data_IF_802831947387
#
_entry.id   IF_802831947387
#
_cell.length_a   1.000
_cell.length_b   1.000
_cell.length_c   1.000
_cell.angle_alpha   90.00
_cell.angle_beta   90.00
_cell.angle_gamma   90.00
#
_symmetry.space_group_name_H-M   'P 1'
#
loop_
_entity.id
_entity.type
_entity.pdbx_description
1 polymer ?
#
# COMPACT_ATOMS: atom_id res chain seq x y z
N UNK A 1 -38.04 -4.67 2.48
CA UNK A 1 -38.89 -5.27 2.27
C UNK A 1 -38.63 -6.34 1.13
N UNK A 2 -37.68 -5.79 0.46
CA UNK A 2 -37.49 -7.43 -0.84
C UNK A 2 -37.08 -8.65 -0.23
N UNK A 3 -35.58 -8.48 0.84
CA UNK A 3 -35.29 -9.41 1.65
C UNK A 3 -36.51 -10.21 2.35
N UNK A 4 -37.60 -9.66 2.75
CA UNK A 4 -39.09 -10.52 3.99
C UNK A 4 -39.32 -10.94 2.46
N UNK A 5 -39.52 -10.01 1.21
CA UNK A 5 -40.51 -10.77 0.38
C UNK A 5 -39.89 -11.53 -0.49
N UNK A 6 -39.01 -12.05 -0.36
CA UNK A 6 -37.93 -13.22 -1.07
C UNK A 6 -37.23 -14.13 0.24
N UNK A 7 -37.66 -14.30 1.05
CA UNK A 7 -37.05 -15.09 1.83
C UNK A 7 -36.19 -16.53 0.78
N UNK A 8 -35.30 -16.88 1.92
CA UNK A 8 -34.04 -17.84 1.22
C UNK A 8 -34.33 -19.24 1.93
N UNK A 9 -34.51 -20.21 1.96
CA UNK A 9 -34.28 -21.16 2.85
C UNK A 9 -32.62 -21.32 3.53
N UNK A 10 -32.79 -21.79 4.71
CA UNK A 10 -31.33 -22.05 5.62
C UNK A 10 -30.77 -23.12 4.69
N UNK A 11 -29.06 -22.78 4.09
CA UNK A 11 -28.24 -23.46 3.27
C UNK A 11 -27.69 -24.13 4.58
N UNK A 12 -28.13 -25.77 4.42
CA UNK A 12 -27.64 -26.66 5.40
C UNK A 12 -25.86 -26.79 4.99
N UNK A 13 -25.68 -26.52 3.49
CA UNK A 13 -24.02 -26.26 3.30
C UNK A 13 -23.42 -25.42 4.13
N UNK A 14 -23.56 -24.68 4.43
CA UNK A 14 -23.06 -23.41 4.65
C UNK A 14 -22.94 -24.14 6.36
N UNK A 15 -24.66 -24.33 7.06
CA UNK A 15 -24.33 -24.09 8.64
C UNK A 15 -23.42 -25.87 8.76
N UNK A 16 -22.97 -26.93 7.67
CA UNK A 16 -22.27 -28.24 7.81
C UNK A 16 -20.86 -27.18 8.27
N UNK A 17 -20.66 -26.58 7.14
CA UNK A 17 -19.30 -25.99 7.01
C UNK A 17 -19.13 -25.11 8.07
N UNK A 18 -19.43 -24.54 8.52
CA UNK A 18 -19.22 -23.77 10.20
C UNK A 18 -18.79 -24.62 11.21
N UNK A 19 -19.95 -26.11 11.22
CA UNK A 19 -19.76 -27.55 12.06
C UNK A 19 -18.37 -27.78 12.09
N UNK A 20 -18.10 -27.77 10.77
CA UNK A 20 -16.14 -29.16 10.28
C UNK A 20 -15.39 -27.73 10.68
N UNK A 21 -15.59 -26.67 10.62
CA UNK A 21 -14.57 -25.58 10.68
C UNK A 21 -14.57 -25.51 12.13
N UNK A 22 -15.39 -25.42 13.05
CA UNK A 22 -15.42 -25.49 14.59
C UNK A 22 -15.27 -26.69 15.12
N UNK A 23 -15.35 -27.89 14.74
CA UNK A 23 -15.03 -29.44 15.09
C UNK A 23 -13.03 -29.47 14.47
N UNK A 24 -13.11 -29.24 13.89
CA UNK A 24 -10.99 -29.08 13.26
C UNK A 24 -10.20 -28.14 14.19
N UNK A 25 -11.49 -26.69 14.60
CA UNK A 25 -10.47 -26.00 15.61
C UNK A 25 -10.12 -26.67 16.81
N UNK A 26 -11.64 -27.52 17.68
CA UNK A 26 -11.53 -27.95 18.39
C UNK A 26 -10.46 -29.12 18.77
N UNK A 27 -10.41 -30.30 17.66
CA UNK A 27 -9.18 -30.76 17.36
C UNK A 27 -8.00 -30.45 17.64
N UNK A 28 -7.44 -29.46 16.59
CA UNK A 28 -6.29 -29.22 16.45
C UNK A 28 -5.79 -28.41 18.44
N UNK A 29 -6.89 -27.98 18.84
CA UNK A 29 -6.52 -27.10 19.91
C UNK A 29 -6.18 -27.89 21.04
N UNK A 30 -7.46 -28.83 21.40
CA UNK A 30 -7.25 -29.90 22.29
C UNK A 30 -6.05 -30.72 22.18
N UNK A 31 -5.61 -31.36 21.36
CA UNK A 31 -4.81 -32.40 20.49
C UNK A 31 -3.44 -31.90 20.91
N UNK A 32 -3.19 -30.51 20.53
CA UNK A 32 -1.83 -29.81 20.35
C UNK A 32 -1.35 -28.76 21.89
N UNK A 33 -2.07 -28.23 22.42
CA UNK A 33 -1.98 -27.31 23.75
C UNK A 33 -1.75 -28.44 24.67
N UNK A 34 -1.80 -29.41 24.49
CA UNK A 34 -1.41 -30.10 25.97
C UNK A 34 0.47 -30.59 25.84
N UNK A 35 0.47 -30.87 24.24
CA UNK A 35 2.33 -31.08 23.69
C UNK A 35 2.99 -29.87 24.48
N UNK A 36 2.24 -28.46 23.61
CA UNK A 36 2.76 -27.11 23.79
C UNK A 36 3.14 -27.22 25.30
N UNK A 37 2.30 -27.58 26.28
CA UNK A 37 2.62 -27.26 27.67
C UNK A 37 3.67 -28.08 28.12
N UNK A 38 3.67 -29.38 27.71
CA UNK A 38 5.02 -30.13 27.75
C UNK A 38 6.36 -29.81 27.72
N UNK A 39 6.55 -29.54 26.35
CA UNK A 39 7.44 -28.95 25.39
C UNK A 39 8.19 -27.60 25.87
N UNK A 40 7.14 -26.84 26.48
CA UNK A 40 7.58 -25.43 26.33
C UNK A 40 7.38 -25.15 28.09
N UNK A 41 7.16 -25.76 29.10
CA UNK A 41 6.89 -25.64 30.41
C UNK A 41 8.26 -24.67 31.31
N UNK A 42 8.94 -24.86 30.43
CA UNK A 42 10.20 -23.83 30.90
C UNK A 42 9.49 -22.45 30.79
N UNK A 43 9.23 -22.07 29.51
CA UNK A 43 8.43 -20.63 29.37
C UNK A 43 7.83 -20.36 30.28
N UNK A 44 8.08 -19.03 31.18
CA UNK A 44 7.45 -18.19 32.23
C UNK A 44 6.07 -17.40 31.54
N UNK A 45 5.10 -18.22 30.40
CA UNK A 45 4.36 -17.89 29.58
C UNK A 45 3.10 -18.46 30.11
N UNK A 46 1.91 -17.65 30.36
CA UNK A 46 1.17 -18.66 31.11
C UNK A 46 -0.32 -18.85 29.67
N UNK A 47 -0.76 -20.05 29.37
CA UNK A 47 -1.78 -19.95 28.52
C UNK A 47 -1.41 -19.83 27.38
N UNK A 48 -0.25 -20.99 26.97
CA UNK A 48 -0.29 -21.06 25.42
C UNK A 48 -1.17 -22.12 24.80
N UNK A 49 -1.62 -21.60 23.66
CA UNK A 49 -2.45 -22.39 23.11
C UNK A 49 -1.88 -22.97 21.43
N UNK A 50 -1.78 -23.74 21.11
CA UNK A 50 -2.15 -24.23 19.65
C UNK A 50 -3.73 -23.52 18.83
N UNK A 51 -3.32 -23.26 17.40
CA UNK A 51 -4.52 -22.65 17.02
C UNK A 51 -4.16 -22.67 15.30
N UNK A 52 -4.87 -23.58 14.64
CA UNK A 52 -4.90 -23.26 13.65
C UNK A 52 -4.20 -22.71 12.38
N UNK A 53 -5.08 -21.29 12.68
CA UNK A 53 -4.59 -20.16 11.51
C UNK A 53 -3.41 -19.52 12.55
N UNK A 54 -3.63 -18.97 13.64
CA UNK A 54 -3.27 -18.45 15.02
C UNK A 54 -1.55 -18.74 14.77
N UNK A 55 -1.08 -20.50 14.64
CA UNK A 55 0.12 -20.60 14.58
C UNK A 55 0.84 -20.58 13.18
N UNK A 56 0.17 -20.17 11.71
CA UNK A 56 0.61 -20.03 10.59
C UNK A 56 0.81 -18.59 10.93
N UNK A 57 0.17 -18.01 11.08
CA UNK A 57 0.24 -15.78 10.72
C UNK A 57 1.57 -16.13 11.95
N UNK A 58 1.30 -16.58 13.10
CA UNK A 58 2.99 -16.48 14.02
C UNK A 58 3.62 -17.15 13.03
N UNK A 59 3.61 -17.88 12.36
CA UNK A 59 5.03 -18.66 11.33
C UNK A 59 5.45 -17.72 10.69
N UNK A 60 4.56 -16.72 9.65
CA UNK A 60 4.77 -16.11 8.56
C UNK A 60 5.76 -14.41 9.56
N UNK A 61 5.02 -14.09 11.08
CA UNK A 61 6.38 -12.97 12.09
C UNK A 61 7.64 -13.40 12.15
N UNK A 62 7.28 -14.94 12.17
CA UNK A 62 8.68 -15.46 12.99
C UNK A 62 10.09 -15.86 11.64
N UNK A 63 9.43 -16.00 10.15
CA UNK A 63 9.86 -16.13 8.90
C UNK A 63 10.66 -14.78 8.54
N UNK A 64 9.90 -13.78 9.05
CA UNK A 64 10.16 -12.55 8.96
C UNK A 64 11.37 -12.01 10.28
N UNK A 65 11.52 -12.24 11.03
CA UNK A 65 12.44 -12.10 11.69
C UNK A 65 13.94 -13.05 11.89
N UNK A 66 13.34 -14.28 10.95
CA UNK A 66 14.33 -14.69 10.68
C UNK A 66 15.46 -14.33 9.53
N UNK A 67 14.88 -13.90 8.55
CA UNK A 67 14.91 -13.06 7.90
C UNK A 67 15.69 -12.01 7.84
N UNK A 68 15.02 -11.14 8.78
CA UNK A 68 15.80 -9.88 9.34
C UNK A 68 17.42 -10.51 10.25
N UNK A 69 17.38 -11.62 10.75
CA UNK A 69 18.42 -12.13 11.59
C UNK A 69 19.48 -11.95 10.69
N UNK A 70 19.08 -13.08 9.53
CA UNK A 70 20.08 -13.45 8.28
C UNK A 70 20.72 -11.99 7.71
N UNK A 71 20.06 -11.06 7.63
CA UNK A 71 20.19 -9.94 6.78
C UNK A 71 21.77 -9.55 6.82
N UNK A 72 22.30 -9.71 5.59
CA UNK A 72 23.70 -9.00 5.63
C UNK A 72 23.52 -7.41 5.11
N UNK A 73 23.75 -6.89 6.37
CA UNK A 73 24.01 -5.33 5.69
C UNK A 73 25.04 -4.77 4.73
N UNK A 74 24.76 -3.96 3.67
CA UNK A 74 25.94 -3.81 2.59
C UNK A 74 26.01 -2.21 2.51
N UNK A 75 26.81 -1.94 2.19
CA UNK A 75 27.10 0.23 1.72
C UNK A 75 27.55 0.02 0.49
N UNK A 76 26.58 1.17 0.37
CA UNK A 76 26.78 2.07 -0.84
C UNK A 76 27.04 3.49 -1.03
N UNK A 77 27.58 4.05 -1.79
CA UNK A 77 26.98 5.23 -1.88
C UNK A 77 26.10 5.90 -3.34
N UNK A 78 25.62 6.89 -2.75
CA UNK A 78 24.58 8.06 -3.43
C UNK A 78 24.87 9.38 -3.65
N UNK A 79 25.10 9.80 -4.68
CA UNK A 79 25.52 10.90 -5.30
C UNK A 79 24.34 11.60 -5.56
N UNK A 80 23.72 12.83 -5.54
CA UNK A 80 22.43 13.12 -6.08
C UNK A 80 23.14 15.11 -5.66
N UNK A 81 23.17 15.75 -6.94
CA UNK A 81 23.33 17.04 -7.39
C UNK A 81 21.90 17.42 -7.11
N UNK A 82 21.97 18.84 -6.58
CA UNK A 82 21.48 20.16 -6.51
C UNK A 82 21.36 21.25 -7.33
N UNK A 83 20.73 20.92 -8.58
CA UNK A 83 20.87 21.67 -9.96
C UNK A 83 20.28 23.01 -9.86
N UNK A 84 20.15 24.05 -10.51
CA UNK A 84 19.79 25.50 -10.86
C UNK A 84 19.54 25.46 -12.67
N UNK A 85 18.55 25.82 -12.84
CA UNK A 85 18.68 26.60 -14.71
C UNK A 85 18.43 27.59 -14.09
N UNK A 86 19.62 28.27 -14.80
CA UNK A 86 19.64 29.38 -14.49
C UNK A 86 19.04 30.63 -15.23
N UNK A 87 18.03 30.45 -15.99
CA UNK A 87 17.03 31.56 -16.50
C UNK A 87 15.80 31.52 -16.05
N UNK A 88 15.14 30.72 -15.20
CA UNK A 88 14.15 30.75 -14.41
C UNK A 88 14.44 30.44 -12.68
N UNK A 89 15.93 30.20 -12.61
CA UNK A 89 16.09 30.49 -10.99
C UNK A 89 15.53 29.66 -9.75
N UNK A 90 15.47 28.12 -11.13
CA UNK A 90 14.65 27.16 -9.95
C UNK A 90 15.31 25.94 -9.83
N UNK A 91 15.52 25.46 -8.85
CA UNK A 91 16.37 24.24 -8.43
C UNK A 91 15.49 23.08 -8.69
N UNK A 92 16.30 21.88 -9.10
CA UNK A 92 16.24 20.36 -8.87
C UNK A 92 17.00 19.70 -8.40
N UNK A 93 16.43 18.02 -8.28
CA UNK A 93 17.31 17.10 -7.76
C UNK A 93 17.71 15.92 -9.00
N UNK A 94 18.97 16.21 -9.04
CA UNK A 94 19.11 14.82 -10.35
C UNK A 94 20.55 13.88 -9.29
N UNK A 95 19.87 12.50 -9.68
CA UNK A 95 20.98 11.63 -9.12
C UNK A 95 21.77 10.38 -10.09
N UNK A 96 22.81 10.23 -9.77
CA UNK A 96 24.01 9.82 -10.67
C UNK A 96 23.54 8.06 -10.90
N UNK A 97 23.24 8.19 -11.87
CA UNK A 97 23.09 6.72 -12.48
C UNK A 97 23.75 5.49 -13.31
N UNK A 98 24.89 6.35 -13.85
CA UNK A 98 26.09 5.55 -14.69
C UNK A 98 26.90 6.68 -14.54
N UNK A 99 28.64 5.87 -14.06
CA UNK A 99 29.36 6.54 -14.66
C UNK A 99 30.81 5.64 -15.53
N UNK A 100 31.22 6.33 -16.47
CA UNK A 100 32.34 5.71 -17.43
C UNK A 100 31.65 4.49 -17.85
N UNK A 101 30.05 5.19 -18.94
CA UNK A 101 29.32 3.84 -19.24
C UNK A 101 28.32 2.79 -18.48
N UNK A 102 29.07 2.44 -16.84
CA UNK A 102 29.04 1.06 -16.02
C UNK A 102 27.89 2.04 -15.30
N UNK A 103 27.16 1.29 -14.74
CA UNK A 103 25.50 1.45 -14.07
C UNK A 103 25.72 1.38 -12.97
N UNK A 104 25.49 2.64 -12.18
CA UNK A 104 25.64 2.63 -10.58
C UNK A 104 24.71 1.71 -9.91
N UNK A 105 25.30 0.90 -8.64
CA UNK A 105 24.43 0.04 -7.98
C UNK A 105 23.44 0.77 -6.90
N UNK A 106 22.26 -0.07 -7.03
CA UNK A 106 21.31 0.87 -5.87
C UNK A 106 21.12 -0.44 -5.14
N UNK A 107 20.59 0.10 -3.75
CA UNK A 107 20.08 -0.99 -2.64
C UNK A 107 18.99 -2.46 -3.17
N UNK A 108 18.55 -2.15 -4.31
CA UNK A 108 17.73 -3.57 -4.64
C UNK A 108 18.87 -4.59 -5.31
N UNK A 109 19.93 -3.72 -5.53
CA UNK A 109 21.22 -4.77 -6.54
C UNK A 109 22.19 -5.29 -5.54
N UNK A 110 21.93 -5.37 -4.29
CA UNK A 110 22.68 -6.73 -2.96
C UNK A 110 21.39 -7.73 -2.99
N UNK A 111 21.92 -8.31 -2.56
CA UNK A 111 21.40 -9.73 -2.17
C UNK A 111 20.72 -9.66 -0.59
N UNK A 112 20.29 -10.52 -0.05
CA UNK A 112 19.33 -10.26 1.58
C UNK A 112 20.05 -11.11 2.09
N UNK A 113 21.02 -12.02 1.45
CA UNK A 113 22.26 -13.07 2.86
C UNK A 113 23.35 -13.13 2.41
N UNK A 114 23.50 -12.17 1.53
CA UNK A 114 25.25 -11.80 0.58
C UNK A 114 25.92 -10.58 0.91
N UNK A 115 26.78 -10.24 0.93
CA UNK A 115 27.84 -9.44 0.92
C UNK A 115 27.93 -9.01 -0.38
N UNK A 116 27.89 -7.46 -0.69
CA UNK A 116 28.10 -7.18 -2.33
C UNK A 116 26.91 -7.06 -3.79
N UNK A 117 27.51 -7.00 -4.43
CA UNK A 117 26.29 -7.33 -5.90
C UNK A 117 25.85 -8.54 -5.99
N UNK A 118 24.48 -8.16 -6.42
CA UNK A 118 24.01 -9.69 -7.25
C UNK A 118 24.61 -9.85 -8.99
N UNK A 119 24.98 -8.50 -9.20
CA UNK A 119 25.57 -8.13 -10.55
C UNK A 119 27.06 -7.94 -10.83
N UNK A 120 28.41 -8.31 -10.88
CA UNK A 120 29.14 -7.31 -10.85
C UNK A 120 29.63 -6.68 -12.48
N UNK A 121 28.83 -6.53 -13.06
CA UNK A 121 28.99 -5.51 -14.40
C UNK A 121 28.41 -4.03 -13.39
N UNK A 122 27.76 -3.85 -12.19
CA UNK A 122 27.29 -2.75 -11.48
C UNK A 122 28.48 -2.19 -10.86
N UNK A 123 28.67 -0.95 -10.90
CA UNK A 123 29.59 0.28 -10.21
C UNK A 123 28.79 -0.16 -8.84
N UNK A 124 29.99 -0.79 -8.05
CA UNK A 124 29.88 0.16 -6.40
C UNK A 124 30.51 1.14 -6.42
N UNK A 125 29.93 1.93 -5.69
CA UNK A 125 30.46 3.15 -5.28
C UNK A 125 30.92 3.53 -3.58
N UNK A 126 32.13 3.04 -3.33
CA UNK A 126 32.75 3.72 -2.15
C UNK A 126 33.51 4.97 -1.68
N UNK A 127 33.65 5.16 -0.72
CA UNK A 127 34.03 6.31 -0.11
C UNK A 127 35.43 6.91 -1.02
N UNK A 128 36.06 6.61 -1.66
CA UNK A 128 37.06 7.00 -2.59
C UNK A 128 36.76 7.51 -4.22
N UNK A 129 36.19 6.31 -4.69
CA UNK A 129 34.92 6.64 -5.73
C UNK A 129 33.72 7.65 -5.42
N UNK A 130 33.49 7.99 -4.24
CA UNK A 130 32.67 9.07 -4.28
C UNK A 130 33.31 10.17 -4.12
N UNK A 131 34.25 10.76 -3.60
CA UNK A 131 35.12 12.03 -3.89
C UNK A 131 35.94 11.99 -4.91
N UNK A 132 36.17 11.18 -6.35
CA UNK A 132 36.38 11.17 -7.24
C UNK A 132 35.59 11.76 -8.23
N UNK A 133 34.44 11.03 -8.33
CA UNK A 133 32.85 11.43 -8.64
C UNK A 133 32.58 13.05 -8.00
N UNK A 134 32.53 13.48 -6.94
CA UNK A 134 32.17 14.61 -6.52
C UNK A 134 33.20 15.56 -7.35
N UNK A 135 34.26 15.56 -7.12
CA UNK A 135 35.69 16.50 -7.64
C UNK A 135 35.10 17.05 -8.85
N UNK A 136 35.48 15.40 -9.74
CA UNK A 136 34.91 15.80 -11.15
C UNK A 136 33.95 16.17 -11.63
N UNK A 137 32.52 16.08 -10.51
CA UNK A 137 31.38 17.02 -10.84
C UNK A 137 31.22 18.07 -10.65
N UNK A 138 32.30 18.68 -9.71
CA UNK A 138 32.23 20.33 -9.20
C UNK A 138 33.15 21.18 -10.62
N UNK A 139 34.23 19.93 -10.96
CA UNK A 139 34.71 21.23 -12.18
C UNK A 139 34.69 20.83 -13.51
N UNK A 140 33.52 19.64 -14.08
CA UNK A 140 33.05 19.93 -15.29
C UNK A 140 31.44 20.34 -15.28
N UNK A 141 31.24 20.60 -16.95
CA UNK A 141 30.45 21.10 -16.78
C UNK A 141 29.06 20.50 -16.76
N UNK A 142 27.58 20.97 -16.93
CA UNK A 142 26.23 19.72 -16.58
C UNK A 142 25.71 20.15 -17.89
N UNK A 143 25.73 19.52 -18.46
CA UNK A 143 24.91 19.63 -20.08
C UNK A 143 23.51 18.41 -20.22
N UNK A 144 22.22 19.41 -20.35
CA UNK A 144 21.08 17.94 -20.71
C UNK A 144 21.56 17.19 -21.64
N UNK A 145 21.24 16.40 -22.05
CA UNK A 145 21.98 15.12 -22.85
C UNK A 145 20.33 14.40 -23.66
N UNK A 146 19.85 14.76 -23.12
CA UNK A 146 17.93 14.13 -23.41
C UNK A 146 16.91 14.63 -22.40
N UNK A 147 15.87 14.93 -23.07
CA UNK A 147 14.66 15.01 -22.27
C UNK A 147 13.44 13.90 -23.23
N UNK A 148 13.13 13.35 -22.14
CA UNK A 148 11.90 12.83 -22.62
C UNK A 148 10.59 12.65 -21.85
N UNK A 149 9.20 13.51 -22.48
CA UNK A 149 8.44 13.71 -21.92
C UNK A 149 7.07 12.80 -22.60
N UNK A 150 6.79 12.04 -21.56
CA UNK A 150 5.93 10.71 -22.26
C UNK A 150 4.06 11.04 -21.11
N UNK A 151 3.56 11.12 -21.58
CA UNK A 151 1.89 10.53 -20.81
C UNK A 151 1.90 9.16 -20.46
N UNK A 152 1.45 9.26 -18.98
CA UNK A 152 1.26 8.26 -18.40
C UNK A 152 0.11 8.63 -17.23
N UNK A 153 -0.34 7.30 -16.79
CA UNK A 153 -2.33 7.72 -16.18
C UNK A 153 -2.13 6.25 -14.75
N UNK A 154 -2.51 6.92 -13.93
CA UNK A 154 -2.90 5.96 -12.50
C UNK A 154 -4.72 5.48 -12.85
N UNK A 155 -4.40 4.25 -12.57
CA UNK A 155 -6.16 3.84 -12.82
C UNK A 155 -6.50 3.97 -11.25
N UNK A 156 -7.80 3.99 -11.48
CA UNK A 156 -8.81 3.97 -9.71
C UNK A 156 -8.78 2.54 -9.20
N UNK A 157 -8.22 2.92 -8.05
CA UNK A 157 -8.08 1.57 -7.41
C UNK A 157 -9.71 0.48 -6.73
N UNK A 158 -10.04 -0.51 -6.99
CA UNK A 158 -11.27 -0.89 -6.50
C UNK A 158 -11.56 -0.57 -5.18
N UNK A 159 -13.23 -1.22 -5.01
CA UNK A 159 -14.02 -0.93 -3.95
C UNK A 159 -13.38 -1.62 -3.13
N UNK A 160 -13.88 -1.39 -1.88
CA UNK A 160 -13.13 -1.56 -0.44
C UNK A 160 -13.74 -3.31 -0.19
N UNK A 161 -12.86 -4.21 -0.43
CA UNK A 161 -13.02 -5.56 0.53
C UNK A 161 -12.55 -5.68 2.23
N UNK A 162 -12.80 -6.21 2.84
CA UNK A 162 -12.30 -5.99 4.42
C UNK A 162 -10.93 -5.99 4.21
N UNK A 163 -10.04 -6.66 3.67
CA UNK A 163 -8.73 -6.48 3.94
C UNK A 163 -8.24 -5.11 3.44
N UNK A 164 -8.88 -4.70 2.29
CA UNK A 164 -7.92 -3.25 1.83
C UNK A 164 -8.51 -2.26 2.43
N UNK A 165 -9.86 -2.17 3.16
CA UNK A 165 -10.62 -1.48 4.55
C UNK A 165 -9.82 -1.33 5.92
N UNK A 166 -9.02 -2.14 5.99
CA UNK A 166 -8.63 -2.84 7.07
C UNK A 166 -7.10 -1.94 7.22
N UNK A 167 -5.93 -2.17 5.69
CA UNK A 167 -5.17 -1.13 5.08
C UNK A 167 -5.24 -0.15 5.27
N UNK A 168 -6.01 0.18 4.64
CA UNK A 168 -6.34 1.69 4.02
C UNK A 168 -6.58 2.83 5.56
N UNK A 169 -7.60 2.57 6.11
CA UNK A 169 -7.62 2.65 7.85
C UNK A 169 -6.57 2.72 9.00
N UNK A 170 -5.82 2.06 8.91
CA UNK A 170 -4.52 1.59 9.17
C UNK A 170 -3.41 2.73 9.02
N UNK A 171 -3.55 2.86 7.61
CA UNK A 171 -2.65 3.65 7.12
C UNK A 171 -2.84 5.37 7.10
N UNK A 172 -4.21 5.51 6.58
CA UNK A 172 -4.72 6.79 6.96
C UNK A 172 -4.97 7.28 8.36
N UNK A 173 -5.46 6.94 9.29
CA UNK A 173 -6.04 7.10 10.76
C UNK A 173 -5.02 6.35 11.20
N UNK A 174 -4.24 5.46 11.58
CA UNK A 174 -3.25 4.56 12.75
C UNK A 174 -4.19 3.88 12.76
N UNK A 175 -5.65 3.31 12.45
CA UNK A 175 -7.05 2.44 13.29
C UNK A 175 -6.14 0.84 13.31
N UNK A 176 -6.29 -0.03 14.25
CA UNK A 176 -5.80 -1.36 14.36
C UNK A 176 -7.01 -2.24 13.35
N UNK A 177 -6.75 -3.35 12.81
CA UNK A 177 -7.89 -4.43 12.01
C UNK A 177 -9.10 -4.24 13.39
N UNK A 178 -8.82 -4.57 13.82
CA UNK A 178 -9.84 -4.37 15.35
C UNK A 178 -10.77 -3.20 15.51
N UNK A 179 -9.93 -2.38 15.46
CA UNK A 179 -10.95 -0.80 15.90
C UNK A 179 -11.74 -0.70 14.43
N UNK A 180 -10.83 -0.99 13.14
CA UNK A 180 -11.67 -0.81 11.95
C UNK A 180 -12.93 -1.17 11.76
N UNK A 181 -12.95 -2.72 12.31
CA UNK A 181 -14.10 -3.82 12.10
C UNK A 181 -15.08 -2.95 13.14
N UNK A 182 -14.68 -3.12 14.21
CA UNK A 182 -15.69 -2.24 15.80
C UNK A 182 -16.55 -1.17 14.73
N UNK A 183 -15.65 -0.11 14.36
CA UNK A 183 -16.47 1.03 13.57
C UNK A 183 -17.33 0.81 12.51
N UNK A 184 -16.92 -0.06 11.37
CA UNK A 184 -17.55 -0.94 10.46
C UNK A 184 -18.91 -1.64 10.73
N UNK A 185 -18.99 -2.50 11.70
CA UNK A 185 -20.01 -2.73 12.17
C UNK A 185 -20.69 -2.06 12.77
N UNK A 186 -20.56 -1.05 13.72
CA UNK A 186 -21.56 -0.10 13.84
C UNK A 186 -22.40 1.18 12.37
N UNK A 187 -21.27 1.32 11.67
CA UNK A 187 -21.58 1.86 10.46
C UNK A 187 -22.65 0.88 9.28
N UNK A 188 -23.11 -0.21 9.73
CA UNK A 188 -23.51 -1.47 9.24
C UNK A 188 -24.94 -1.55 9.92
N UNK A 189 -24.45 -1.69 11.22
CA UNK A 189 -25.45 -1.87 11.96
C UNK A 189 -26.68 -0.92 12.24
N UNK A 190 -26.23 0.81 11.86
CA UNK A 190 -27.19 2.20 11.67
C UNK A 190 -27.22 2.08 10.11
N UNK A 191 -26.89 1.23 9.39
CA UNK A 191 -27.33 1.23 7.84
C UNK A 191 -26.74 2.20 6.92
N UNK A 192 -25.65 2.65 7.31
CA UNK A 192 -25.13 3.70 6.50
C UNK A 192 -24.08 2.91 5.70
N UNK A 193 -23.22 1.55 5.94
CA UNK A 193 -22.46 0.85 4.68
C UNK A 193 -23.20 -0.53 4.50
N UNK A 194 -22.45 -0.87 3.33
CA UNK A 194 -22.80 -2.88 3.32
C UNK A 194 -22.28 -3.88 4.10
N UNK A 195 -22.14 -4.54 3.67
CA UNK A 195 -21.97 -5.37 4.94
C UNK A 195 -20.41 -6.01 4.77
N UNK A 196 -19.49 -5.37 5.95
CA UNK A 196 -18.51 -5.63 5.95
C UNK A 196 -17.21 -6.51 6.15
N UNK A 197 -17.84 -7.75 5.85
CA UNK A 197 -16.51 -8.78 5.78
C UNK A 197 -17.30 -9.69 4.27
N UNK A 198 -15.98 -8.87 3.43
CA UNK A 198 -16.55 -9.36 2.38
C UNK A 198 -15.36 -9.63 1.20
N UNK A 199 -14.95 -10.86 0.60
CA UNK A 199 -13.79 -9.97 -0.39
C UNK A 199 -13.86 -10.15 -1.85
N UNK A 200 -15.37 -9.48 -1.99
CA UNK A 200 -15.65 -8.74 -3.15
C UNK A 200 -15.46 -7.40 -3.34
N UNK A 201 -15.04 -7.44 -4.78
CA UNK A 201 -15.43 -6.03 -5.36
C UNK A 201 -16.52 -5.09 -6.18
N UNK A 202 -17.41 -5.93 -6.10
CA UNK A 202 -18.72 -5.86 -6.99
C UNK A 202 -19.42 -4.90 -6.25
N UNK A 203 -20.13 -4.02 -6.94
CA UNK A 203 -20.97 -2.85 -6.66
C UNK A 203 -22.29 -3.28 -7.58
N UNK A 204 -23.65 -3.43 -6.97
CA UNK A 204 -24.64 -3.92 -7.77
C UNK A 204 -25.01 -2.48 -8.95
N UNK A 205 -25.93 -2.39 -9.79
CA UNK A 205 -26.83 -1.55 -10.59
C UNK A 205 -27.03 0.41 -10.04
N UNK A 206 -27.80 -0.31 -8.64
CA UNK A 206 -27.81 0.30 -7.72
C UNK A 206 -27.19 1.69 -7.36
N UNK A 207 -25.89 1.02 -6.87
CA UNK A 207 -24.56 1.07 -6.16
C UNK A 207 -23.75 1.76 -7.51
N UNK A 208 -23.89 1.76 -8.90
CA UNK A 208 -22.83 1.92 -9.99
C UNK A 208 -23.64 3.65 -10.07
N UNK A 209 -25.19 3.41 -9.98
CA UNK A 209 -26.21 4.76 -10.30
C UNK A 209 -25.49 5.78 -9.44
N UNK A 210 -25.67 5.28 -7.92
CA UNK A 210 -25.49 6.23 -6.84
C UNK A 210 -24.34 6.38 -6.73
N UNK A 211 -22.92 6.04 -7.53
CA UNK A 211 -21.34 6.51 -7.31
C UNK A 211 -21.54 7.50 -8.91
N UNK A 212 -22.25 6.34 -9.87
CA UNK A 212 -22.15 7.75 -11.08
C UNK A 212 -23.06 9.53 -10.51
N UNK A 213 -23.95 9.56 -10.06
CA UNK A 213 -25.03 10.88 -9.65
C UNK A 213 -23.97 11.12 -8.65
N UNK A 214 -23.49 10.94 -7.57
CA UNK A 214 -22.12 11.62 -6.78
C UNK A 214 -21.03 12.20 -7.26
N UNK A 215 -21.04 11.85 -8.39
CA UNK A 215 -19.56 11.92 -8.93
C UNK A 215 -20.30 13.09 -9.90
N UNK A 216 -21.03 12.69 -10.19
CA UNK A 216 -21.19 13.97 -11.71
C UNK A 216 -21.77 15.49 -10.71
N UNK A 217 -22.97 15.07 -9.89
CA UNK A 217 -22.50 16.33 -9.11
C UNK A 217 -21.47 17.43 -8.07
N UNK A 218 -20.71 16.24 -7.27
CA UNK A 218 -19.56 16.80 -6.68
C UNK A 218 -18.31 17.29 -7.94
N UNK A 219 -18.05 16.30 -8.69
CA UNK A 219 -16.34 16.60 -9.82
C UNK A 219 -16.70 17.15 -10.69
N UNK A 220 -17.98 17.03 -11.40
CA UNK A 220 -18.29 16.98 -13.10
C UNK A 220 -18.68 15.75 -13.82
N UNK A 221 -19.04 16.14 -14.77
CA UNK A 221 -19.29 14.84 -15.62
C UNK A 221 -17.70 14.94 -16.44
N UNK A 222 -16.47 15.55 -16.77
CA UNK A 222 -15.19 14.65 -16.86
C UNK A 222 -14.63 13.94 -16.37
N UNK A 223 -15.10 13.51 -15.22
CA UNK A 223 -14.40 12.55 -14.33
C UNK A 223 -15.19 11.47 -14.39
N UNK A 224 -16.59 11.15 -14.63
CA UNK A 224 -16.95 9.77 -15.26
C UNK A 224 -16.08 9.34 -16.50
N UNK A 225 -16.20 8.06 -16.22
CA UNK A 225 -15.86 7.09 -17.06
C UNK A 225 -17.27 6.98 -18.60
N UNK A 226 -16.20 6.36 -19.37
CA UNK A 226 -17.67 6.68 -20.86
C UNK A 226 -18.77 4.91 -20.42
N UNK A 227 -17.85 4.29 -19.90
CA UNK A 227 -18.30 3.17 -18.92
C UNK A 227 -18.11 2.63 -17.64
N UNK A 228 -19.40 2.01 -16.79
CA UNK A 228 -18.81 1.84 -15.43
C UNK A 228 -17.46 0.86 -15.60
N UNK A 229 -16.21 1.29 -14.13
CA UNK A 229 -15.39 -0.11 -14.48
C UNK A 229 -15.36 -1.07 -13.38
N UNK A 230 -15.09 -1.75 -14.33
CA UNK A 230 -15.31 -3.22 -13.60
C UNK A 230 -14.03 -4.24 -12.59
N UNK A 231 -14.28 -4.79 -11.45
CA UNK A 231 -13.10 -5.20 -11.13
C UNK A 231 -13.36 -6.79 -10.41
N UNK A 232 -12.62 -7.26 -11.18
CA UNK A 232 -12.75 -8.98 -10.99
C UNK A 232 -12.31 -9.27 -9.51
N UNK A 233 -12.85 -9.91 -8.90
CA UNK A 233 -12.91 -10.67 -7.63
C UNK A 233 -11.71 -11.51 -8.02
N UNK A 234 -10.40 -11.19 -7.03
CA UNK A 234 -9.59 -12.16 -6.90
C UNK A 234 -9.22 -13.43 -6.30
N UNK A 235 -10.98 -13.98 -5.00
CA UNK A 235 -10.93 -15.31 -4.19
C UNK A 235 -11.40 -15.99 -5.18
N UNK A 236 -11.58 -17.02 -5.23
CA UNK A 236 -12.11 -18.11 -6.25
C UNK A 236 -13.16 -18.88 -5.07
N UNK A 237 -13.14 -18.73 -3.71
CA UNK A 237 -14.01 -18.98 -3.04
C UNK A 237 -14.92 -17.62 -2.68
N UNK A 238 -15.08 -16.44 -2.96
CA UNK A 238 -15.74 -15.33 -2.49
C UNK A 238 -17.40 -15.98 -2.63
N UNK A 239 -18.11 -16.22 -1.75
CA UNK A 239 -19.45 -16.08 -1.76
C UNK A 239 -19.63 -14.79 -2.48
N UNK A 240 -20.01 -15.34 -3.96
CA UNK A 240 -20.41 -14.37 -5.35
C UNK A 240 -21.71 -13.14 -4.46
N UNK A 241 -22.22 -13.37 -3.36
CA UNK A 241 -23.69 -13.02 -2.86
C UNK A 241 -23.26 -11.41 -2.62
N UNK A 242 -21.98 -11.39 -2.08
CA UNK A 242 -21.61 -10.04 -1.61
C UNK A 242 -21.22 -8.70 -1.94
N UNK A 243 -21.50 -8.02 -1.88
CA UNK A 243 -20.76 -6.23 -2.42
C UNK A 243 -19.57 -6.58 -1.79
N UNK A 244 -18.87 -5.40 -2.38
CA UNK A 244 -17.88 -4.39 -1.53
C UNK A 244 -18.53 -3.78 -0.66
N UNK A 245 -17.52 -3.36 0.39
CA UNK A 245 -17.74 -2.18 1.32
C UNK A 245 -17.98 -0.62 0.59
N UNK A 246 -19.11 0.15 0.73
CA UNK A 246 -19.48 0.88 0.14
C UNK A 246 -20.74 1.36 1.07
N UNK A 247 -20.78 2.89 0.59
CA UNK A 247 -22.03 3.00 1.31
C UNK A 247 -23.94 2.51 0.95
N UNK A 248 -24.76 2.51 2.02
CA UNK A 248 -26.09 1.81 1.89
C UNK A 248 -27.19 2.85 1.48
N UNK A 249 -27.84 2.24 0.41
CA UNK A 249 -28.88 3.19 -0.03
C UNK A 249 -28.92 3.10 -1.26
N UNK A 250 -29.55 4.01 -2.15
CA UNK A 250 -30.15 4.27 -3.43
C UNK A 250 -29.11 5.74 -3.85
N UNK A 251 -28.77 6.19 -2.49
CA UNK A 251 -28.31 7.75 -2.67
C UNK A 251 -27.04 7.56 -1.64
N UNK A 252 -26.16 8.00 -2.00
CA UNK A 252 -24.93 7.87 -0.98
C UNK A 252 -25.28 9.16 -0.48
N UNK A 253 -25.04 9.30 1.16
CA UNK A 253 -25.28 10.18 1.54
C UNK A 253 -23.91 11.34 2.21
N UNK A 254 -23.86 12.16 1.94
CA UNK A 254 -22.36 13.35 2.37
C UNK A 254 -21.95 12.55 4.03
N UNK A 255 -20.57 12.67 4.03
CA UNK A 255 -20.24 12.63 5.31
C UNK A 255 -20.59 13.53 6.27
N UNK A 256 -21.09 15.03 5.87
CA UNK A 256 -21.41 15.68 6.97
C UNK A 256 -22.46 16.30 7.24
N UNK A 257 -24.22 15.54 6.34
CA UNK A 257 -25.29 15.39 6.32
C UNK A 257 -25.39 14.59 7.65
N UNK A 258 -24.60 13.23 7.77
CA UNK A 258 -24.81 11.60 8.94
C UNK A 258 -23.71 11.92 10.23
N UNK A 259 -23.05 13.41 10.12
CA UNK A 259 -21.28 13.52 11.12
C UNK A 259 -22.14 13.61 12.49
N UNK A 260 -23.33 14.43 12.26
CA UNK A 260 -24.07 14.60 13.68
C UNK A 260 -24.48 13.77 14.43
N UNK A 261 -24.99 12.01 13.29
CA UNK A 261 -25.55 10.99 13.98
C UNK A 261 -24.62 10.17 14.39
N UNK A 262 -23.27 10.04 13.19
CA UNK A 262 -21.90 9.46 13.89
C UNK A 262 -21.00 10.25 14.68
N UNK A 263 -20.05 9.29 15.36
CA UNK A 263 -18.89 9.51 16.36
C UNK A 263 -17.77 10.16 15.20
N UNK A 264 -17.22 10.90 15.90
CA UNK A 264 -15.78 10.87 14.73
C UNK A 264 -15.35 10.22 14.09
N UNK A 265 -14.65 8.94 14.79
CA UNK A 265 -14.22 7.91 13.80
C UNK A 265 -14.81 7.14 13.22
N UNK A 266 -16.17 7.15 13.41
CA UNK A 266 -17.22 6.77 12.79
C UNK A 266 -17.46 6.98 10.92
N UNK A 267 -17.56 8.72 11.28
CA UNK A 267 -17.31 9.45 10.26
C UNK A 267 -16.29 9.49 9.64
N UNK A 268 -15.50 9.56 10.07
CA UNK A 268 -13.89 9.64 9.44
C UNK A 268 -13.36 7.85 8.35
N UNK A 269 -14.22 6.67 8.86
CA UNK A 269 -14.19 5.33 8.69
C UNK A 269 -15.32 5.54 6.69
N UNK A 270 -16.44 6.10 7.28
CA UNK A 270 -17.66 6.11 6.34
C UNK A 270 -17.01 6.94 5.33
N UNK A 271 -16.53 8.48 5.59
CA UNK A 271 -15.49 9.25 4.27
C UNK A 271 -14.84 8.34 3.54
N UNK A 272 -13.81 7.56 4.69
CA UNK A 272 -13.28 6.50 3.63
C UNK A 272 -13.53 5.61 2.93
N UNK A 273 -15.09 4.96 3.16
CA UNK A 273 -15.33 3.84 2.35
C UNK A 273 -16.49 4.58 1.27
N UNK A 274 -16.78 5.78 1.16
CA UNK A 274 -17.37 6.63 0.20
C UNK A 274 -16.74 7.54 -0.61
N UNK A 275 -15.61 7.97 -0.37
CA UNK A 275 -14.62 8.62 -1.26
C UNK A 275 -13.86 7.15 -2.14
N UNK A 276 -14.27 5.79 -1.78
CA UNK A 276 -13.21 5.01 -2.17
C UNK A 276 -14.05 4.28 -3.08
N UNK A 277 -15.08 4.44 -2.98
CA UNK A 277 -16.33 3.94 -4.34
C UNK A 277 -16.67 4.73 -4.99
N UNK A 278 -16.46 6.18 -5.06
CA UNK A 278 -17.06 7.32 -5.79
C UNK A 278 -15.24 6.94 -6.55
N UNK A 279 -14.09 6.93 -5.91
CA UNK A 279 -12.88 6.92 -6.88
C UNK A 279 -12.95 5.62 -7.48
N UNK A 280 -13.06 4.43 -7.46
CA UNK A 280 -13.12 3.58 -8.09
C UNK A 280 -14.33 3.54 -9.46
N UNK A 281 -15.30 4.32 -9.48
CA UNK A 281 -16.00 4.69 -10.63
C UNK A 281 -15.83 6.08 -11.33
N UNK A 282 -14.19 7.04 -11.24
CA UNK A 282 -13.69 7.94 -11.69
C UNK A 282 -12.93 7.57 -12.92
N UNK A 283 -12.59 8.31 -13.81
CA UNK A 283 -11.08 8.13 -14.80
C UNK A 283 -9.97 8.00 -14.23
N UNK A 284 -9.28 7.84 -14.93
CA UNK A 284 -7.89 7.57 -14.39
C UNK A 284 -6.88 8.84 -14.49
N UNK A 285 -6.40 9.28 -13.45
CA UNK A 285 -5.49 10.02 -13.00
C UNK A 285 -4.31 10.41 -14.59
N UNK A 286 -4.21 11.40 -15.18
CA UNK A 286 -3.26 11.79 -16.07
C UNK A 286 -2.07 12.50 -15.74
N UNK A 287 -0.62 11.93 -16.19
CA UNK A 287 0.62 12.91 -15.97
C UNK A 287 0.74 13.11 -17.28
N UNK A 288 2.29 14.14 -16.75
CA UNK A 288 3.12 13.82 -18.08
C UNK A 288 4.25 13.63 -17.06
N UNK A 289 5.13 12.76 -17.54
CA UNK A 289 6.19 12.39 -16.64
C UNK A 289 7.57 12.32 -17.48
N UNK A 290 8.22 13.55 -17.25
CA UNK A 290 9.65 13.77 -17.80
C UNK A 290 10.37 13.77 -16.88
N UNK A 291 11.40 12.91 -17.82
CA UNK A 291 13.04 12.30 -17.31
C UNK A 291 13.83 13.15 -17.95
N UNK A 292 14.81 13.41 -17.33
CA UNK A 292 16.01 13.99 -17.90
C UNK A 292 17.27 13.70 -17.70
N UNK A 293 18.43 13.39 -18.84
CA UNK A 293 19.11 12.61 -18.82
C UNK A 293 20.23 13.40 -19.17
N UNK A 294 21.26 14.20 -17.62
CA UNK A 294 22.55 14.92 -17.48
C UNK A 294 23.69 14.58 -17.56
N UNK A 295 24.55 14.46 -18.45
CA UNK A 295 26.15 14.38 -18.27
C UNK A 295 27.01 15.26 -17.93
N UNK A 296 27.91 15.16 -16.79
CA UNK A 296 29.19 15.85 -16.15
C UNK A 296 29.99 15.19 -16.24
N UNK A 297 31.43 15.53 -17.16
CA UNK A 297 32.09 14.43 -17.85
C UNK A 297 31.85 12.95 -17.99
N UNK A 298 32.39 12.04 -17.12
CA UNK A 298 32.20 11.06 -17.19
C UNK A 298 30.67 9.91 -16.26
N UNK A 299 29.85 11.22 -15.76
CA UNK A 299 29.22 10.41 -15.39
C UNK A 299 27.45 11.19 -15.74
N UNK A 300 26.65 10.10 -15.48
CA UNK A 300 25.02 10.27 -16.01
C UNK A 300 24.08 10.60 -15.14
N UNK A 301 23.99 12.04 -15.25
CA UNK A 301 22.80 12.21 -13.65
C UNK A 301 21.61 12.12 -14.55
N UNK A 302 20.18 11.51 -13.34
CA UNK A 302 18.61 11.73 -13.82
C UNK A 302 18.05 12.44 -13.23
N UNK A 303 17.29 13.00 -14.01
CA UNK A 303 16.07 13.46 -12.66
C UNK A 303 14.34 13.06 -13.51
N UNK A 304 13.47 13.31 -12.29
CA UNK A 304 12.08 12.95 -12.93
C UNK A 304 11.41 13.50 -12.66
N UNK A 305 10.97 14.26 -13.22
CA UNK A 305 9.39 14.78 -12.52
C UNK A 305 7.81 14.79 -12.77
N UNK A 306 6.58 14.42 -12.69
CA UNK A 306 5.39 14.33 -12.63
C UNK A 306 4.89 15.92 -12.71
N UNK A 307 4.33 16.30 -13.73
CA UNK A 307 2.91 17.20 -13.90
C UNK A 307 1.77 16.50 -13.76
N UNK A 308 1.36 16.78 -13.49
CA UNK A 308 -0.67 16.43 -13.49
C UNK A 308 -1.19 17.02 -14.09
N UNK A 309 -1.66 16.67 -15.32
CA UNK A 309 -2.91 17.32 -16.08
C UNK A 309 -3.95 16.70 -16.10
N UNK A 310 -4.51 15.88 -15.25
CA UNK A 310 -5.75 15.56 -14.90
C UNK A 310 -5.44 14.88 -13.95
N UNK A 311 -6.43 15.30 -12.68
CA UNK A 311 -6.33 14.48 -11.28
C UNK A 311 -7.27 13.27 -11.35
N UNK A 312 -8.62 12.94 -12.09
CA UNK A 312 -9.44 11.41 -12.17
C UNK A 312 -9.56 11.37 -10.82
N UNK A 313 -9.70 9.76 -10.35
CA UNK A 313 -10.29 9.27 -9.18
C UNK A 313 -9.28 10.02 -7.80
N UNK A 314 -7.87 10.39 -7.91
CA UNK A 314 -7.29 11.16 -6.68
C UNK A 314 -7.96 12.22 -6.55
N UNK A 315 -8.92 12.90 -7.42
CA UNK A 315 -9.94 13.86 -6.21
C UNK A 315 -10.73 13.63 -5.81
N UNK A 316 -11.36 12.76 -5.40
CA UNK A 316 -11.53 12.19 -4.27
C UNK A 316 -11.03 11.05 -3.28
N UNK A 317 -10.03 10.75 -3.84
CA UNK A 317 -8.75 9.82 -3.15
C UNK A 317 -7.58 9.22 -3.19
N UNK A 318 -6.87 10.69 -3.15
CA UNK A 318 -5.25 11.03 -3.15
C UNK A 318 -4.80 9.49 -2.03
N UNK A 319 -5.48 9.04 -1.46
CA UNK A 319 -5.12 7.87 -0.44
C UNK A 319 -4.52 5.97 -1.31
N UNK A 320 -4.77 6.37 -2.67
CA UNK A 320 -4.39 5.26 -3.70
C UNK A 320 -2.83 5.89 -3.93
N UNK A 321 -2.21 6.79 -4.08
CA UNK A 321 -1.28 7.47 -4.42
C UNK A 321 -0.26 6.80 -3.64
N UNK A 322 0.90 6.03 -3.93
CA UNK A 322 1.70 5.10 -3.65
C UNK A 322 2.82 6.03 -2.84
N UNK A 323 3.66 5.76 -2.21
CA UNK A 323 4.87 6.44 -1.14
C UNK A 323 5.63 7.06 -2.74
N UNK A 324 5.39 6.37 -3.61
CA UNK A 324 6.73 6.41 -4.90
C UNK A 324 5.95 7.58 -5.82
N UNK A 325 4.84 7.49 -5.99
CA UNK A 325 4.01 8.84 -6.84
C UNK A 325 3.51 9.88 -5.71
N UNK A 326 3.76 10.12 -4.70
CA UNK A 326 3.69 10.49 -3.35
C UNK A 326 5.12 11.43 -3.42
N UNK A 327 6.44 10.96 -3.85
CA UNK A 327 8.06 11.80 -3.71
C UNK A 327 8.09 11.98 -5.05
N UNK A 328 7.60 12.00 -6.46
CA UNK A 328 8.03 12.37 -7.54
C UNK A 328 7.11 13.09 -7.96
N UNK A 329 6.13 14.35 -6.85
CA UNK A 329 5.50 15.27 -6.67
C UNK A 329 6.27 16.49 -6.62
N UNK A 330 7.34 16.57 -7.09
CA UNK A 330 8.29 17.46 -7.58
C UNK A 330 8.26 18.43 -9.29
N UNK A 331 7.15 19.44 -9.36
CA UNK A 331 7.44 19.60 -11.07
C UNK A 331 9.05 19.96 -11.20
N UNK A 332 9.44 19.31 -12.51
CA UNK A 332 10.95 19.73 -12.68
C UNK A 332 10.54 21.32 -13.50
N UNK A 333 11.76 22.13 -13.37
CA UNK A 333 11.66 23.44 -14.48
C UNK A 333 11.25 23.03 -15.72
N UNK A 334 10.75 24.23 -16.08
CA UNK A 334 10.64 24.16 -17.45
C UNK A 334 12.14 24.17 -18.24
N UNK A 335 12.37 22.66 -19.10
CA UNK A 335 14.07 22.46 -19.43
C UNK A 335 13.99 22.29 -20.98
N UNK A 336 14.80 23.09 -21.57
CA UNK A 336 15.30 22.48 -22.86
C UNK A 336 16.77 22.12 -23.56
N UNK A 337 16.99 21.10 -23.99
CA UNK A 337 18.49 20.62 -24.17
C UNK A 337 19.55 21.76 -24.10
N UNK A 338 19.28 23.02 -24.09
CA UNK A 338 19.80 24.29 -24.54
C UNK A 338 19.84 25.25 -23.28
N UNK A 339 19.00 24.32 -22.09
CA UNK A 339 19.36 25.29 -20.95
C UNK A 339 20.75 25.06 -20.57
N UNK A 340 21.13 26.42 -19.82
CA UNK A 340 22.12 26.72 -19.07
C UNK A 340 21.58 25.91 -17.48
N UNK A 341 22.82 25.08 -16.86
CA UNK A 341 22.31 24.35 -15.77
C UNK A 341 23.96 24.26 -14.98
N UNK A 342 23.79 24.84 -13.90
CA UNK A 342 24.72 24.81 -12.75
C UNK A 342 24.27 23.96 -11.59
N UNK A 343 25.00 23.51 -10.65
CA UNK A 343 24.79 22.68 -9.66
C UNK A 343 25.13 24.35 -8.31
N UNK A 344 23.99 23.82 -7.70
CA UNK A 344 24.42 24.59 -5.90
C UNK A 344 25.09 23.18 -5.37
N UNK A 345 25.14 22.10 -4.74
CA UNK A 345 25.53 21.14 -3.97
C UNK A 345 25.44 19.62 -4.79
N UNK A 346 26.73 19.21 -4.31
CA UNK A 346 26.86 17.45 -4.77
C UNK A 346 27.04 16.78 -3.44
N UNK A 347 25.76 16.48 -2.82
CA UNK A 347 26.20 15.53 -2.33
C UNK A 347 26.45 14.20 -2.23
N UNK A 348 27.25 13.64 -1.55
CA UNK A 348 27.51 12.20 -1.48
C UNK A 348 27.15 11.48 -0.13
N UNK A 349 26.12 10.47 -0.08
CA UNK A 349 25.31 9.58 1.49
C UNK A 349 25.99 8.09 1.14
N UNK A 350 26.54 8.16 2.39
CA UNK A 350 26.82 6.36 2.63
C UNK A 350 25.19 6.02 3.20
N UNK A 351 24.81 5.04 2.26
CA UNK A 351 23.58 4.18 2.20
C UNK A 351 23.83 2.80 2.91
N UNK A 352 22.95 2.34 3.97
CA UNK A 352 22.97 0.70 4.21
C UNK A 352 21.69 0.32 3.31
N UNK A 353 21.55 -1.25 3.00
CA UNK A 353 21.08 -2.08 2.79
C UNK A 353 19.79 -1.97 4.23
N UNK A 354 18.67 -1.79 4.03
CA UNK A 354 17.72 -2.10 5.16
C UNK A 354 17.04 -3.67 5.48
N UNK A 355 17.27 -4.36 6.67
CA UNK A 355 16.33 -5.96 6.33
C UNK A 355 14.79 -5.28 6.30
N UNK A 356 14.47 -6.71 5.92
CA UNK A 356 12.93 -6.45 5.45
C UNK A 356 12.01 -6.12 6.31
N UNK A 357 11.05 -5.32 6.37
CA UNK A 357 10.58 -4.22 6.98
C UNK A 357 9.72 -5.48 8.23
N UNK A 358 9.49 -4.88 9.54
CA UNK A 358 8.32 -5.89 10.52
C UNK A 358 7.31 -5.90 9.45
N UNK A 359 6.38 -6.72 10.32
CA UNK A 359 5.04 -6.25 10.22
C UNK A 359 4.34 -5.22 10.83
N UNK A 360 3.70 -4.39 10.20
CA UNK A 360 2.28 -3.85 10.71
C UNK A 360 1.18 -4.95 10.85
N UNK A 361 -0.19 -4.68 11.31
CA UNK A 361 -1.10 -5.45 11.59
C UNK A 361 -1.57 -5.34 10.01
N UNK A 362 -1.48 -4.47 9.71
CA UNK A 362 -2.05 -4.43 7.94
C UNK A 362 -1.47 -4.65 7.19
N UNK A 363 -0.17 -4.83 7.05
CA UNK A 363 0.94 -5.88 6.14
C UNK A 363 1.07 -7.01 6.33
N UNK A 364 0.44 -7.96 7.93
CA UNK A 364 0.03 -8.86 7.88
C UNK A 364 -0.96 -9.43 7.28
N UNK A 365 -2.17 -8.47 7.42
CA UNK A 365 -3.73 -8.84 6.72
C UNK A 365 -3.39 -8.83 5.44
N UNK A 366 -2.72 -8.28 4.90
CA UNK A 366 -2.62 -8.30 3.46
C UNK A 366 -1.75 -9.36 3.21
N UNK A 367 -0.26 -9.85 3.40
CA UNK A 367 0.35 -10.86 3.70
C UNK A 367 -0.56 -12.37 3.50
N UNK A 368 -1.81 -12.39 4.89
CA UNK A 368 -2.65 -13.69 5.18
C UNK A 368 -3.37 -13.68 4.02
N UNK A 369 -3.99 -12.83 3.55
CA UNK A 369 -5.30 -12.88 2.22
C UNK A 369 -4.34 -13.08 1.40
N UNK A 370 -3.24 -12.39 0.35
CA UNK A 370 -2.62 -13.12 -0.42
C UNK A 370 -1.89 -14.39 -0.76
N UNK A 371 -1.78 -15.23 0.77
CA UNK A 371 -1.50 -16.30 0.78
C UNK A 371 -2.92 -17.43 1.21
N UNK A 372 -3.91 -17.01 0.89
CA UNK A 372 -5.20 -17.74 1.64
C UNK A 372 -5.34 -18.02 2.58
N UNK A 373 -4.61 -17.66 3.81
CA UNK A 373 -4.67 -17.71 5.42
C UNK A 373 -5.66 -16.78 6.07
N UNK A 374 -6.14 -17.33 6.49
CA UNK A 374 -7.79 -16.64 7.34
C UNK A 374 -8.82 -16.31 6.36
N UNK A 375 -9.81 -15.10 6.80
CA UNK A 375 -10.76 -15.14 5.98
C UNK A 375 -11.31 -13.19 6.43
N UNK A 376 -12.44 -12.50 5.46
CA UNK A 376 -12.35 -11.45 6.12
C UNK A 376 -12.92 -11.57 7.58
N UNK A 377 -14.07 -12.48 8.11
CA UNK A 377 -14.21 -12.92 9.53
C UNK A 377 -12.90 -12.87 10.43
N UNK A 378 -11.89 -13.85 10.14
CA UNK A 378 -10.85 -13.93 10.85
C UNK A 378 -9.96 -13.00 10.79
N UNK A 379 -9.54 -12.01 10.12
CA UNK A 379 -8.38 -11.65 10.29
C UNK A 379 -8.05 -10.60 11.50
N UNK A 380 -8.75 -9.79 11.64
CA UNK A 380 -8.68 -9.35 13.04
C UNK A 380 -8.70 -10.35 14.36
N UNK A 381 -9.48 -11.62 14.35
CA UNK A 381 -9.43 -12.19 15.50
C UNK A 381 -8.23 -12.81 15.76
N UNK A 382 -7.63 -13.04 14.66
CA UNK A 382 -6.60 -14.09 14.45
C UNK A 382 -5.17 -12.69 15.02
N UNK A 383 -5.31 -11.63 14.82
CA UNK A 383 -4.17 -11.01 15.29
C UNK A 383 -4.50 -10.21 16.70
N UNK A 384 -5.72 -10.41 16.96
CA UNK A 384 -6.08 -9.75 18.37
C UNK A 384 -5.49 -11.11 19.39
N UNK A 385 -5.78 -12.54 18.86
CA UNK A 385 -5.40 -13.65 19.49
C UNK A 385 -3.93 -14.11 20.01
N UNK A 386 -3.30 -13.77 18.58
CA UNK A 386 -1.55 -13.87 18.82
C UNK A 386 -0.85 -13.05 19.65
N UNK A 387 -1.66 -11.71 19.86
CA UNK A 387 -1.11 -10.39 20.75
C UNK A 387 -1.49 -10.89 22.11
N UNK A 388 -2.78 -10.86 22.32
CA UNK A 388 -3.85 -11.50 23.33
C UNK A 388 -2.55 -12.50 24.67
N UNK A 389 -2.20 -13.58 23.53
CA UNK A 389 -1.31 -14.78 24.22
C UNK A 389 0.16 -14.65 24.30
N UNK A 390 0.55 -13.51 23.69
CA UNK A 390 1.81 -13.00 24.03
C UNK A 390 3.19 -13.25 23.14
N UNK A 391 2.35 -14.09 22.08
CA UNK A 391 3.19 -14.52 21.13
C UNK A 391 4.18 -13.58 20.22
N UNK A 392 3.23 -12.27 20.41
CA UNK A 392 3.70 -11.14 19.62
C UNK A 392 3.69 -10.01 20.52
N UNK A 393 4.42 -8.95 20.29
CA UNK A 393 4.88 -7.58 21.30
C UNK A 393 4.58 -6.66 19.98
N UNK A 394 3.40 -5.98 20.08
CA UNK A 394 2.99 -4.46 19.38
C UNK A 394 4.35 -3.93 19.96
N UNK A 395 5.34 -2.96 19.26
CA UNK A 395 6.29 -2.04 19.74
C UNK A 395 5.51 -1.00 18.35
N UNK A 396 5.36 0.19 19.16
CA UNK A 396 4.80 1.43 18.63
C UNK A 396 5.95 1.87 17.88
N UNK A 397 6.40 2.39 17.11
CA UNK A 397 7.27 3.65 17.21
C UNK A 397 6.94 4.75 17.05
N UNK A 398 7.84 5.05 18.23
CA UNK A 398 7.99 6.25 18.74
C UNK A 398 8.94 7.23 17.11
#
# INVERSE_FOLDING_TARGET
MEAINNSREINYNLVDAQKARRAIDRLVGFTFSPVLWQTLRNLRVKGLSAGRVQSVALKLLVKREKERNKFIKNKFFAIEAELIEESSNKNFKARLTHYDEQKVATSNDFGKFDSGLKNENLLLIDTKKAEEIKKESNENPWEIVEIESKPTSSSPPPPFTTSTLQQDASRKFGYSPKRTMVLAQKLYEQGFITYMRTDSTNLSSEALSAAKDSIENKFGKEFLPDSFNMYKTKVANAQEAHEAIRPAGRAFKETNEIATTLGKDESQLYDLILNRTLASQMKAAKYIRTNITIKNGKSIYKASGNVTKFKGYTAAYEQALGRNQKSVSGSLPSLSESSNITHQTISSEEKTTIPPRRFSEAMLVKEMETKGIGRPSTYSSILDKIVSKEYVIKKIKH
#
